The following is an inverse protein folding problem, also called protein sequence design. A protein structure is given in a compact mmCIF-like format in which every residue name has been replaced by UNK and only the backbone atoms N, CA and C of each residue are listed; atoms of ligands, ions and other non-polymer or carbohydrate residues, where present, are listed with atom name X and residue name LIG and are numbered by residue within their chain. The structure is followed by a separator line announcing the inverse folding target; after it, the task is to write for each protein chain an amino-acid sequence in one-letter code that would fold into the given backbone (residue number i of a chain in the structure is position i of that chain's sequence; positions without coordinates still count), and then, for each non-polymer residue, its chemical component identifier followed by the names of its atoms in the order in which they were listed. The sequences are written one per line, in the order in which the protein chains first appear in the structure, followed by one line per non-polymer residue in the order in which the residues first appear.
data_IF_503095646674
#
_entry.id   IF_503095646674
#
_cell.length_a   1.000
_cell.length_b   1.000
_cell.length_c   1.000
_cell.angle_alpha   90.00
_cell.angle_beta   90.00
_cell.angle_gamma   90.00
#
_symmetry.space_group_name_H-M   'P 1'
#
loop_
_entity.id
_entity.type
_entity.pdbx_description
1 polymer ?
#
# COMPACT_ATOMS: atom_id res chain seq x y z
N UNK A 1 -0.28 -27.22 2.40
CA UNK A 1 -0.85 -26.18 1.04
C UNK A 1 -1.44 -25.06 1.98
N UNK A 2 -0.86 -24.10 2.33
CA UNK A 2 -1.52 -22.50 2.89
C UNK A 2 -2.24 -22.40 1.62
N UNK A 3 -3.50 -22.34 1.72
CA UNK A 3 -3.96 -21.74 0.92
C UNK A 3 -3.89 -19.83 1.40
N UNK A 4 -3.58 -19.60 0.30
CA UNK A 4 -2.94 -17.98 0.45
C UNK A 4 -4.30 -17.13 0.56
N UNK A 5 -3.77 -16.56 1.67
CA UNK A 5 -4.97 -15.66 2.39
C UNK A 5 -5.43 -14.46 2.01
N UNK A 6 -6.25 -13.54 1.30
CA UNK A 6 -6.80 -12.55 0.47
C UNK A 6 -6.64 -11.38 1.96
N UNK A 7 -6.93 -12.19 2.96
CA UNK A 7 -6.65 -11.54 4.74
C UNK A 7 -5.01 -10.64 4.45
N UNK A 8 -4.39 -11.54 3.97
CA UNK A 8 -2.84 -11.15 4.35
C UNK A 8 -2.41 -9.39 3.64
N UNK A 9 -2.86 -9.88 2.44
CA UNK A 9 -2.64 -9.08 1.11
C UNK A 9 -3.75 -7.54 1.83
N UNK A 10 -3.99 -7.41 2.26
CA UNK A 10 -5.70 -6.43 2.86
C UNK A 10 -4.88 -5.95 4.09
N UNK A 11 -4.04 -6.79 4.89
CA UNK A 11 -3.31 -6.28 6.38
C UNK A 11 -1.99 -6.01 5.47
N UNK A 12 -1.48 -6.25 4.40
CA UNK A 12 -0.15 -5.66 4.24
C UNK A 12 -0.58 -4.18 3.87
N UNK A 13 -1.31 -3.96 2.98
CA UNK A 13 -1.77 -2.63 2.25
C UNK A 13 -2.13 -1.47 3.66
N UNK A 14 -2.91 -2.18 4.39
CA UNK A 14 -3.35 -1.56 5.38
C UNK A 14 -1.83 -1.02 6.49
N UNK A 15 -0.78 -1.48 6.28
CA UNK A 15 0.23 -1.75 7.57
C UNK A 15 1.25 -0.64 6.30
N UNK A 16 1.24 -0.62 5.06
CA UNK A 16 2.28 0.28 4.40
C UNK A 16 1.10 1.74 3.97
N UNK A 17 -0.10 1.95 4.69
CA UNK A 17 -1.12 2.79 4.32
C UNK A 17 -1.03 3.64 5.37
N UNK A 18 -0.46 2.83 6.50
CA UNK A 18 -0.01 3.35 8.21
C UNK A 18 0.94 3.87 8.05
N UNK A 19 2.26 3.52 7.77
CA UNK A 19 3.69 4.01 7.64
C UNK A 19 3.80 4.93 6.94
N UNK A 20 2.84 5.06 5.42
CA UNK A 20 2.69 6.17 4.45
C UNK A 20 2.33 7.18 5.86
N UNK A 21 0.75 7.43 6.25
CA UNK A 21 0.69 7.71 6.81
C UNK A 21 1.28 8.73 8.28
N UNK A 22 1.93 7.63 8.82
CA UNK A 22 3.24 8.65 9.97
C UNK A 22 4.04 9.47 9.41
N UNK A 23 4.69 9.04 8.05
CA UNK A 23 5.69 9.63 7.63
C UNK A 23 5.39 11.18 6.98
N UNK A 24 3.95 11.29 6.98
CA UNK A 24 3.62 12.50 6.82
C UNK A 24 3.51 13.30 7.58
N UNK A 25 3.20 13.04 8.63
CA UNK A 25 3.45 14.05 9.87
C UNK A 25 4.19 14.94 10.23
N UNK A 26 4.24 16.51 10.36
CA UNK A 26 5.40 17.00 10.62
C UNK A 26 5.75 16.98 12.14
N UNK A 27 5.73 16.50 12.77
CA UNK A 27 6.43 15.81 14.01
C UNK A 27 7.02 14.12 13.92
N UNK A 28 7.16 13.80 12.96
CA UNK A 28 6.85 12.35 12.75
C UNK A 28 8.39 11.80 12.89
N UNK A 29 8.92 11.35 13.98
CA UNK A 29 10.72 10.73 13.35
C UNK A 29 11.04 9.79 12.64
N UNK A 30 9.87 9.37 11.68
CA UNK A 30 10.29 8.78 10.74
C UNK A 30 10.37 9.34 9.44
N UNK A 31 11.70 9.26 8.75
CA UNK A 31 11.50 9.57 7.23
C UNK A 31 11.03 9.35 6.36
N UNK A 32 10.86 9.74 5.47
CA UNK A 32 10.24 9.45 3.78
C UNK A 32 11.15 8.19 3.22
N UNK A 33 12.61 7.99 3.51
CA UNK A 33 13.57 7.11 3.56
C UNK A 33 13.36 5.72 3.84
N UNK A 34 13.25 5.86 5.45
CA UNK A 34 12.72 4.86 6.31
C UNK A 34 11.25 4.43 6.12
N UNK A 35 10.50 5.41 5.82
CA UNK A 35 9.20 4.36 5.17
C UNK A 35 8.96 3.88 3.83
N UNK A 36 9.94 4.52 3.04
CA UNK A 36 10.01 3.65 1.51
C UNK A 36 10.63 2.69 1.44
N UNK A 37 11.66 2.33 2.72
CA UNK A 37 12.51 1.20 3.09
C UNK A 37 11.38 0.08 3.82
N UNK A 38 10.89 0.02 4.71
CA UNK A 38 9.30 -0.60 5.19
C UNK A 38 8.61 -1.00 4.20
N UNK A 39 8.33 0.10 3.31
CA UNK A 39 6.74 -0.23 3.07
C UNK A 39 7.44 -1.33 1.48
N UNK A 40 8.40 -1.16 0.86
CA UNK A 40 9.54 -1.92 0.00
C UNK A 40 9.17 -3.29 0.74
N UNK A 41 9.67 -3.50 2.17
CA UNK A 41 9.94 -4.81 2.91
C UNK A 41 8.68 -5.64 3.10
N UNK A 42 7.51 -4.79 2.83
CA UNK A 42 6.44 -5.58 3.03
C UNK A 42 5.51 -5.32 1.73
N UNK A 43 6.17 -5.10 0.90
CA UNK A 43 5.61 -5.31 -0.82
C UNK A 43 6.07 -6.71 -1.22
N UNK A 44 7.49 -7.12 -0.70
CA UNK A 44 8.26 -8.11 -1.41
C UNK A 44 7.69 -9.30 -1.11
N UNK A 45 8.03 -9.47 0.56
CA UNK A 45 7.00 -10.51 1.61
C UNK A 45 5.71 -10.91 0.73
N UNK A 46 4.64 -9.47 0.99
CA UNK A 46 3.37 -9.83 0.36
C UNK A 46 3.41 -10.50 -0.82
N UNK A 47 4.52 -10.50 -1.64
CA UNK A 47 4.27 -11.28 -3.21
C UNK A 47 4.58 -12.36 -3.14
N UNK A 48 6.36 -12.49 -2.07
CA UNK A 48 6.09 -14.43 -1.46
C UNK A 48 5.27 -14.73 -1.08
N UNK A 49 4.70 -14.29 -0.32
CA UNK A 49 3.65 -14.79 0.62
C UNK A 49 1.79 -15.34 0.17
N UNK A 50 2.01 -14.48 -1.20
CA UNK A 50 1.00 -14.63 -2.04
C UNK A 50 1.00 -14.79 -3.73
N UNK A 51 1.51 -15.46 -3.98
CA UNK A 51 2.24 -16.15 -5.20
C UNK A 51 0.78 -16.60 -6.07
N UNK A 52 0.38 -15.48 -7.12
CA UNK A 52 -1.25 -16.06 -7.54
C UNK A 52 -2.21 -15.28 -7.49
N UNK A 53 -2.47 -14.35 -6.04
CA UNK A 53 -3.35 -13.54 -6.13
C UNK A 53 -4.22 -12.76 -6.82
N UNK A 54 -4.53 -12.68 -7.62
CA UNK A 54 -5.25 -12.10 -8.92
C UNK A 54 -6.06 -10.45 -8.51
N UNK A 55 -6.51 -10.67 -7.25
CA UNK A 55 -7.11 -9.46 -6.69
C UNK A 55 -6.70 -8.38 -6.55
N UNK A 56 -7.25 -7.04 -6.79
CA UNK A 56 -6.81 -5.69 -7.02
C UNK A 56 -6.00 -5.30 -5.51
N UNK A 57 -5.90 -5.85 -5.07
CA UNK A 57 -4.74 -5.94 -3.55
C UNK A 57 -3.39 -6.49 -4.16
N UNK A 58 -3.07 -7.32 -4.73
CA UNK A 58 -2.70 -7.83 -5.72
C UNK A 58 -1.21 -6.84 -6.76
N UNK A 59 -2.53 -6.14 -7.04
CA UNK A 59 -1.93 -5.34 -8.19
C UNK A 59 -0.96 -4.04 -7.39
N UNK A 60 -1.73 -3.66 -6.46
CA UNK A 60 -0.96 -2.21 -5.86
C UNK A 60 0.15 -2.86 -4.78
N UNK A 61 0.50 -3.83 -4.45
CA UNK A 61 1.52 -4.63 -3.96
C UNK A 61 2.58 -4.87 -4.96
N UNK A 62 2.24 -5.47 -6.06
CA UNK A 62 3.23 -5.29 -7.31
C UNK A 62 3.79 -4.49 -7.98
N UNK A 63 2.48 -3.24 -7.80
CA UNK A 63 3.41 -2.01 -8.56
C UNK A 63 4.25 -1.15 -7.23
N UNK A 64 4.06 -1.15 -5.90
CA UNK A 64 4.88 -0.48 -5.00
C UNK A 64 5.91 -1.11 -4.92
N UNK A 65 6.05 -2.87 -5.03
CA UNK A 65 7.48 -3.68 -5.25
C UNK A 65 8.23 -3.29 -6.66
N UNK A 66 7.47 -2.67 -7.52
CA UNK A 66 8.19 -2.28 -8.94
C UNK A 66 8.71 -1.11 -8.90
N UNK A 67 8.01 0.02 -7.80
CA UNK A 67 8.48 1.25 -7.83
C UNK A 67 10.20 1.06 -7.22
N UNK A 68 10.09 -0.02 -6.05
CA UNK A 68 11.14 -0.01 -4.76
C UNK A 68 11.59 -0.76 -5.22
N UNK A 69 12.00 -1.90 -6.12
CA UNK A 69 12.42 -2.94 -6.21
C UNK A 69 13.76 -2.57 -6.98
N UNK A 70 13.96 -1.64 -7.72
CA UNK A 70 15.13 -1.18 -8.30
C UNK A 70 15.96 0.15 -7.64
N UNK A 71 15.50 0.32 -6.45
CA UNK A 71 15.65 1.82 -5.79
C UNK A 71 16.85 1.12 -4.29
N UNK A 72 18.15 2.23 -4.95
CA UNK A 72 18.92 1.74 -3.72
C UNK A 72 19.04 2.44 -2.71
N UNK A 73 18.57 2.29 -2.22
CA UNK A 73 17.84 3.05 -0.95
C UNK A 73 18.93 4.11 0.28
N UNK A 74 20.34 3.37 0.00
CA UNK A 74 21.03 3.75 0.84
C UNK A 74 21.85 4.79 -0.05
N UNK A 75 21.77 4.85 -1.31
CA UNK A 75 22.34 6.00 -2.41
C UNK A 75 20.92 6.90 -2.57
N UNK A 76 19.99 7.03 -2.05
CA UNK A 76 18.84 7.97 -2.36
C UNK A 76 19.18 9.45 -1.87
N UNK A 77 18.63 10.26 -2.45
CA UNK A 77 19.08 11.52 -1.77
C UNK A 77 17.86 12.34 -1.45
N UNK A 78 17.42 12.79 -0.37
CA UNK A 78 16.25 13.42 0.29
C UNK A 78 15.43 13.66 -0.90
N UNK A 79 15.66 14.56 -2.12
CA UNK A 79 14.82 14.51 -3.09
C UNK A 79 14.41 14.18 -3.58
N UNK A 80 14.91 12.63 -3.71
CA UNK A 80 14.66 12.16 -4.37
C UNK A 80 13.75 10.39 -3.85
N UNK A 81 14.37 10.86 -2.71
CA UNK A 81 13.13 10.05 -1.48
C UNK A 81 12.05 10.80 -1.31
N UNK A 82 11.69 11.71 -1.58
CA UNK A 82 10.56 12.71 -1.37
C UNK A 82 9.82 12.31 -3.04
N UNK A 83 10.17 12.01 -4.16
CA UNK A 83 9.75 12.15 -5.15
C UNK A 83 9.40 11.05 -5.35
N UNK A 84 9.48 10.08 -4.66
CA UNK A 84 9.45 8.41 -4.92
C UNK A 84 7.99 7.90 -3.77
N UNK A 85 8.51 8.67 -2.29
CA UNK A 85 7.43 9.06 -1.57
C UNK A 85 5.87 9.37 -1.79
N UNK A 86 5.85 10.46 -2.70
CA UNK A 86 4.98 11.09 -3.21
C UNK A 86 4.32 9.89 -4.54
N UNK A 87 4.85 9.46 -5.56
CA UNK A 87 4.77 8.50 -6.47
C UNK A 87 3.74 7.42 -5.32
N UNK A 88 4.44 7.10 -4.24
CA UNK A 88 3.79 5.79 -3.32
C UNK A 88 2.74 6.07 -2.88
N UNK A 89 2.00 7.67 -2.56
CA UNK A 89 1.09 8.38 -2.00
C UNK A 89 0.28 7.93 -3.01
N UNK A 90 0.52 8.47 -4.43
CA UNK A 90 -0.42 8.79 -5.38
C UNK A 90 -1.07 7.42 -5.44
N UNK A 91 -0.16 6.36 -5.84
CA UNK A 91 -0.99 5.29 -5.85
C UNK A 91 -1.53 4.53 -4.22
N UNK A 92 -1.87 4.74 -3.28
CA UNK A 92 -2.79 4.05 -2.26
C UNK A 92 -3.57 5.22 -2.44
N UNK A 93 -3.62 6.14 -2.36
CA UNK A 93 -4.50 7.48 -2.68
C UNK A 93 -5.99 7.13 -3.87
N UNK A 94 -5.06 6.12 -4.98
CA UNK A 94 -5.92 6.21 -6.11
C UNK A 94 -6.30 4.59 -6.19
N UNK A 95 -5.71 3.62 -4.92
CA UNK A 95 -6.48 2.31 -4.58
C UNK A 95 -7.20 2.42 -3.11
N UNK A 96 -8.01 2.92 -3.12
CA UNK A 96 -8.56 3.04 -1.53
C UNK A 96 -9.29 1.38 -1.41
N UNK A 97 -9.26 0.60 -1.00
CA UNK A 97 -9.49 -0.90 -0.46
C UNK A 97 -11.47 -0.90 -1.02
N UNK A 98 -11.92 -1.80 -1.04
CA UNK A 98 -13.28 -1.79 -2.05
C UNK A 98 -13.96 -1.01 -1.31
N UNK A 99 -14.64 0.43 -1.72
CA UNK A 99 -15.31 1.42 -1.12
C UNK A 99 -16.35 0.01 -0.97
N UNK A 100 -16.92 0.67 0.36
CA UNK A 100 -18.12 -0.56 1.17
C UNK A 100 -19.12 0.62 -0.23
N UNK A 101 -20.01 -0.55 -0.73
CA UNK A 101 -20.75 -0.47 -1.75
C UNK A 101 -21.82 -0.28 -1.22
N UNK A 102 -22.62 1.46 -0.26
CA UNK A 102 -23.51 1.51 0.07
C UNK A 102 -24.58 0.88 -0.40
N UNK A 103 -25.23 -0.34 0.39
CA UNK A 103 -26.78 -0.69 0.82
C UNK A 103 -26.95 0.61 1.55
N UNK A 104 -27.29 1.39 0.26
CA UNK A 104 -28.59 2.35 0.29
C UNK A 104 -29.74 1.32 0.02
N UNK A 105 -30.28 0.36 0.53
CA UNK A 105 -31.81 -0.51 0.27
C UNK A 105 -32.40 1.06 0.57
N UNK A 106 -32.81 2.07 0.32
CA UNK A 106 -33.88 2.57 0.49
C UNK A 106 -35.04 2.04 0.61
N UNK A 107 -35.71 2.46 2.08
CA UNK A 107 -36.77 1.58 2.16
C UNK A 107 -38.43 2.95 1.36
N UNK A 108 -39.45 2.42 1.36
CA UNK A 108 -40.50 2.64 1.17
C UNK A 108 -40.58 3.43 -0.57
N UNK A 109 -41.49 2.62 -1.01
CA UNK A 109 -42.51 3.81 -1.75
C UNK A 109 -43.90 2.40 -1.75
N UNK A 110 -44.99 3.01 -1.37
CA UNK A 110 -46.37 2.33 -1.49
C UNK A 110 -46.68 1.48 -2.83
N UNK A 111 -47.60 0.47 -2.74
CA UNK A 111 -49.23 0.39 -2.54
C UNK A 111 -49.51 -0.69 -2.18
#
# INVERSE_FOLDING_TARGET
MTSIDPQTCRRALREISEIAAVAVLQDSQMTEQEALQAIAAIADWTIEETPGDHAACADVVRRLDAMTQAVDFDALGDHEATALFDNVLGLLKSHPGPARSGVMDGGLEAQ
#
